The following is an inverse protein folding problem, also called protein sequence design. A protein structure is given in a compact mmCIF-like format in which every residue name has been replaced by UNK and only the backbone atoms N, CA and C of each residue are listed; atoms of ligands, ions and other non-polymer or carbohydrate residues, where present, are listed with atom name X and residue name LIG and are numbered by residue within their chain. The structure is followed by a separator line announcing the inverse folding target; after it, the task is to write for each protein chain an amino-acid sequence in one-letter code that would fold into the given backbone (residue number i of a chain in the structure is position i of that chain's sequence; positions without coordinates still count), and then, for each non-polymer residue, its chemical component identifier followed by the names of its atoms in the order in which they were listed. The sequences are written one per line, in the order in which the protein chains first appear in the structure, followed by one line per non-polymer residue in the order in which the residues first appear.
data_IF_937539274704
#
_entry.id   IF_937539274704
#
_cell.length_a   1.000
_cell.length_b   1.000
_cell.length_c   1.000
_cell.angle_alpha   90.00
_cell.angle_beta   90.00
_cell.angle_gamma   90.00
#
_symmetry.space_group_name_H-M   'P 1'
#
loop_
_entity.id
_entity.type
_entity.pdbx_description
1 polymer ?
#
# COMPACT_ATOMS: atom_id res chain seq x y z
N UNK A 1 -40.90 -32.46 -20.37
CA UNK A 1 -39.48 -32.55 -21.57
C UNK A 1 -39.52 -30.65 -22.16
N UNK A 2 -38.44 -29.73 -22.19
CA UNK A 2 -38.97 -28.92 -23.12
C UNK A 2 -37.89 -28.02 -22.14
N UNK A 3 -36.46 -28.02 -23.22
CA UNK A 3 -35.46 -27.52 -22.30
C UNK A 3 -35.00 -25.91 -22.75
N UNK A 4 -35.25 -25.10 -21.57
CA UNK A 4 -34.59 -24.07 -21.98
C UNK A 4 -33.47 -23.59 -22.14
N UNK A 5 -32.85 -23.33 -23.03
CA UNK A 5 -31.35 -23.01 -23.49
C UNK A 5 -30.67 -22.12 -22.40
N UNK A 6 -29.26 -22.43 -21.81
CA UNK A 6 -28.42 -21.56 -21.24
C UNK A 6 -28.46 -19.82 -22.05
N UNK A 7 -28.79 -18.93 -21.22
CA UNK A 7 -28.08 -17.46 -21.64
C UNK A 7 -26.52 -17.44 -21.30
N UNK A 8 -25.93 -17.06 -22.60
CA UNK A 8 -24.78 -17.20 -22.60
C UNK A 8 -24.55 -15.79 -22.08
N UNK A 9 -24.03 -15.37 -20.79
CA UNK A 9 -23.66 -14.31 -20.10
C UNK A 9 -22.17 -13.70 -20.97
N UNK A 10 -22.79 -12.34 -21.62
CA UNK A 10 -21.85 -11.40 -22.40
C UNK A 10 -21.52 -10.95 -21.56
N UNK A 11 -20.34 -11.40 -20.62
CA UNK A 11 -19.07 -10.47 -19.80
C UNK A 11 -18.33 -9.71 -21.30
N UNK A 12 -18.89 -8.54 -21.43
CA UNK A 12 -18.05 -7.93 -22.33
C UNK A 12 -16.83 -7.08 -21.46
N UNK A 13 -15.42 -7.54 -21.67
CA UNK A 13 -14.24 -7.17 -21.66
C UNK A 13 -14.49 -5.51 -20.91
N UNK A 14 -13.87 -4.76 -19.77
CA UNK A 14 -13.90 -3.58 -19.72
C UNK A 14 -12.50 -2.60 -20.28
N UNK A 15 -12.49 -3.37 -21.52
CA UNK A 15 -11.63 -2.81 -22.46
C UNK A 15 -11.40 -1.02 -23.02
N UNK A 16 -12.64 -0.97 -23.13
CA UNK A 16 -12.59 0.77 -23.69
C UNK A 16 -12.95 2.08 -22.73
N UNK A 17 -12.91 1.71 -21.05
CA UNK A 17 -13.04 3.03 -20.59
C UNK A 17 -11.84 3.68 -20.85
N UNK A 18 -10.44 3.03 -20.96
CA UNK A 18 -8.81 3.53 -20.22
C UNK A 18 -8.46 3.97 -21.58
N UNK A 19 -8.67 3.56 -22.75
CA UNK A 19 -7.73 4.48 -23.67
C UNK A 19 -7.85 5.74 -24.37
N UNK A 20 -8.83 6.69 -24.22
CA UNK A 20 -9.17 7.93 -24.71
C UNK A 20 -9.46 8.83 -24.08
N UNK A 21 -8.30 9.41 -23.27
CA UNK A 21 -7.63 10.74 -22.65
C UNK A 21 -5.90 11.27 -23.07
N UNK A 22 -6.05 12.54 -23.43
CA UNK A 22 -5.06 12.68 -23.82
C UNK A 22 -3.51 12.73 -23.02
N UNK A 23 -2.62 11.68 -23.26
CA UNK A 23 -1.42 12.13 -22.76
C UNK A 23 -0.77 13.46 -22.86
N UNK A 24 -0.69 14.27 -21.44
CA UNK A 24 -0.60 15.29 -21.38
C UNK A 24 -0.08 15.76 -20.06
N UNK A 25 0.86 15.54 -19.09
CA UNK A 25 1.53 16.10 -18.09
C UNK A 25 2.61 16.75 -18.29
N UNK A 26 2.92 17.88 -18.71
CA UNK A 26 4.37 18.09 -19.37
C UNK A 26 4.90 18.62 -17.54
N UNK A 27 5.61 17.97 -16.95
CA UNK A 27 6.37 18.70 -15.68
C UNK A 27 7.32 19.64 -15.88
N UNK A 28 6.80 21.08 -15.42
CA UNK A 28 7.68 22.39 -15.59
C UNK A 28 8.42 22.10 -14.10
N UNK A 29 9.79 22.35 -14.45
CA UNK A 29 11.06 22.51 -13.51
C UNK A 29 11.17 23.59 -12.84
N UNK A 30 10.14 23.95 -11.60
CA UNK A 30 10.42 25.12 -10.75
C UNK A 30 11.58 24.85 -10.33
N UNK A 31 12.63 25.86 -10.64
CA UNK A 31 14.04 25.93 -9.88
C UNK A 31 13.45 26.74 -8.64
N UNK A 32 14.16 25.76 -7.25
CA UNK A 32 14.17 26.20 -5.84
C UNK A 32 15.44 26.51 -5.76
N UNK A 33 15.77 27.67 -5.17
CA UNK A 33 16.96 28.14 -4.90
C UNK A 33 17.13 28.26 -3.13
N UNK A 34 17.88 27.38 -2.73
CA UNK A 34 18.47 26.67 -1.24
C UNK A 34 18.81 28.30 -0.47
N UNK A 35 18.14 28.30 0.55
CA UNK A 35 19.02 29.21 1.69
C UNK A 35 19.49 29.00 2.71
N UNK A 36 20.52 28.77 2.58
CA UNK A 36 21.24 28.29 3.49
C UNK A 36 21.22 29.31 4.86
N UNK A 37 20.90 28.79 5.91
CA UNK A 37 21.01 29.90 7.36
C UNK A 37 21.77 28.62 8.29
N UNK A 38 22.96 28.81 8.49
CA UNK A 38 23.95 28.39 9.61
C UNK A 38 23.11 28.20 10.99
N UNK A 39 23.27 27.17 12.06
CA UNK A 39 23.04 27.06 13.51
C UNK A 39 23.83 26.39 13.66
N UNK A 40 24.83 27.21 14.42
CA UNK A 40 25.77 26.76 15.19
C UNK A 40 25.24 25.31 16.18
N UNK A 41 26.77 25.00 16.45
CA UNK A 41 27.43 23.95 17.26
C UNK A 41 26.60 24.13 18.48
N UNK A 42 26.02 22.61 19.08
CA UNK A 42 25.93 22.27 20.74
C UNK A 42 26.04 20.75 20.97
N UNK A 43 27.46 20.82 21.66
CA UNK A 43 27.81 19.78 21.68
C UNK A 43 26.83 19.19 23.19
N UNK A 44 26.57 17.43 22.67
CA UNK A 44 25.73 17.15 23.75
C UNK A 44 24.96 15.43 23.52
N UNK A 45 25.57 14.42 24.00
CA UNK A 45 25.20 13.06 23.78
C UNK A 45 25.00 12.06 23.36
N UNK A 46 26.81 11.66 22.30
CA UNK A 46 26.96 10.52 21.46
C UNK A 46 26.67 9.51 21.80
N UNK A 47 25.55 8.88 22.63
CA UNK A 47 25.65 7.91 23.53
C UNK A 47 24.16 6.88 23.50
N UNK A 48 23.47 7.41 21.93
CA UNK A 48 22.24 6.46 22.09
C UNK A 48 22.29 7.08 20.42
N UNK A 49 23.08 7.08 19.75
CA UNK A 49 22.85 5.88 18.26
C UNK A 49 22.48 5.09 17.93
N UNK A 50 21.57 4.24 18.27
CA UNK A 50 21.63 2.93 17.47
C UNK A 50 21.87 2.89 16.02
N UNK A 51 22.75 1.73 15.41
CA UNK A 51 23.13 1.73 14.10
C UNK A 51 21.59 1.84 13.48
N UNK A 52 21.92 3.50 12.58
CA UNK A 52 20.72 2.86 11.17
C UNK A 52 21.05 1.98 10.45
N UNK A 53 20.42 1.08 10.83
CA UNK A 53 19.80 -0.30 9.55
C UNK A 53 18.81 0.97 8.48
N UNK A 54 19.64 0.60 7.45
CA UNK A 54 18.99 1.07 6.24
C UNK A 54 17.41 0.67 6.40
N UNK A 55 16.38 0.91 6.88
CA UNK A 55 14.78 0.91 6.43
C UNK A 55 14.79 0.43 5.45
N UNK A 56 14.06 -0.34 5.05
CA UNK A 56 13.75 -0.91 3.82
C UNK A 56 12.91 0.58 3.06
N UNK A 57 13.04 -0.10 1.78
CA UNK A 57 11.50 1.13 0.65
C UNK A 57 10.73 0.57 0.93
N UNK A 58 10.16 -0.65 1.56
CA UNK A 58 8.93 -1.39 1.17
C UNK A 58 7.88 -1.08 2.57
N UNK A 59 5.98 -0.95 2.09
CA UNK A 59 5.50 -0.55 2.65
C UNK A 59 4.50 -2.23 2.50
N UNK A 60 4.02 -2.21 4.26
CA UNK A 60 2.71 -3.22 3.93
C UNK A 60 0.94 -2.04 4.08
N UNK A 61 0.56 -2.47 2.91
CA UNK A 61 -0.84 -2.29 2.90
C UNK A 61 -1.66 -3.37 3.25
N UNK A 62 -2.89 -3.12 4.59
CA UNK A 62 -3.79 -4.09 4.76
C UNK A 62 -5.01 -3.09 4.79
N UNK A 63 -5.74 -3.66 3.98
CA UNK A 63 -6.94 -3.04 2.77
C UNK A 63 -8.38 -3.56 3.54
N UNK A 64 -8.58 -2.60 4.09
CA UNK A 64 -9.99 -3.11 4.40
C UNK A 64 -10.48 -4.09 5.41
N UNK A 65 -9.67 -4.60 6.93
CA UNK A 65 -9.82 -5.65 7.21
C UNK A 65 -10.90 -5.68 8.49
N UNK A 66 -11.75 -4.74 8.22
CA UNK A 66 -12.88 -4.35 8.99
C UNK A 66 -14.32 -5.39 9.01
N UNK A 67 -14.88 -5.10 10.34
CA UNK A 67 -15.64 -5.90 10.59
C UNK A 67 -17.13 -6.61 9.92
N UNK A 68 -17.41 -5.48 9.24
CA UNK A 68 -18.21 -5.53 7.98
C UNK A 68 -18.05 -6.89 6.95
N UNK A 69 -16.73 -6.48 6.67
CA UNK A 69 -16.09 -7.73 5.61
C UNK A 69 -16.06 -9.02 5.95
N UNK A 70 -15.87 -9.17 7.32
CA UNK A 70 -15.11 -10.31 7.91
C UNK A 70 -16.27 -11.27 8.63
N UNK A 71 -17.25 -10.77 9.34
CA UNK A 71 -18.16 -11.00 9.73
C UNK A 71 -19.34 -10.36 9.52
N UNK A 72 -19.86 -8.79 9.04
CA UNK A 72 -20.79 -8.35 9.23
C UNK A 72 -21.89 -8.18 8.18
N UNK A 73 -22.21 -7.31 7.33
CA UNK A 73 -23.26 -6.99 6.58
C UNK A 73 -22.52 -7.54 5.15
N UNK A 74 -21.81 -7.34 5.04
CA UNK A 74 -20.80 -7.74 3.62
C UNK A 74 -19.63 -8.75 4.14
N UNK A 75 -20.00 -9.96 4.62
CA UNK A 75 -18.92 -10.76 5.40
C UNK A 75 -19.09 -11.43 4.00
N UNK A 76 -17.69 -11.41 3.59
CA UNK A 76 -16.83 -12.65 2.32
C UNK A 76 -17.28 -13.98 2.14
N UNK A 77 -17.76 -14.51 3.48
CA UNK A 77 -18.50 -15.93 3.68
C UNK A 77 -19.81 -15.84 3.06
N UNK A 78 -20.28 -14.70 2.85
CA UNK A 78 -21.75 -14.79 2.34
C UNK A 78 -21.51 -14.51 1.23
N UNK A 79 -21.01 -13.92 0.20
CA UNK A 79 -20.56 -13.35 -0.72
C UNK A 79 -20.48 -14.88 -2.24
N UNK A 80 -20.45 -14.88 -3.03
CA UNK A 80 -20.34 -15.93 -4.29
C UNK A 80 -19.00 -16.90 -3.85
N UNK A 81 -17.99 -16.30 -3.66
CA UNK A 81 -16.61 -16.94 -3.49
C UNK A 81 -17.02 -17.81 -2.78
N UNK A 82 -17.83 -17.98 -1.35
CA UNK A 82 -17.37 -18.39 -0.13
C UNK A 82 -16.17 -18.18 0.91
N UNK A 83 -15.74 -17.53 0.38
CA UNK A 83 -14.19 -17.48 1.31
C UNK A 83 -14.46 -17.05 2.65
N UNK A 84 -13.87 -17.73 3.61
CA UNK A 84 -13.30 -17.60 5.15
C UNK A 84 -12.63 -16.54 5.10
N UNK A 85 -12.94 -15.17 5.51
CA UNK A 85 -12.35 -13.75 6.22
C UNK A 85 -11.42 -14.03 6.86
N UNK A 86 -11.60 -14.95 8.00
CA UNK A 86 -11.02 -14.96 8.90
C UNK A 86 -9.69 -15.36 9.24
N UNK A 87 -9.33 -16.49 7.89
CA UNK A 87 -8.46 -16.83 7.71
C UNK A 87 -7.04 -16.26 7.41
N UNK A 88 -7.19 -14.42 6.76
CA UNK A 88 -6.22 -13.76 6.52
C UNK A 88 -6.00 -12.95 7.34
N UNK A 89 -6.31 -13.05 8.97
CA UNK A 89 -6.23 -12.41 10.77
C UNK A 89 -4.87 -13.20 10.80
N UNK A 90 -4.03 -14.10 11.24
CA UNK A 90 -2.99 -14.97 11.29
C UNK A 90 -2.18 -14.17 10.48
N UNK A 91 -2.30 -14.64 9.29
CA UNK A 91 -1.26 -14.01 8.04
C UNK A 91 -1.16 -12.38 8.36
N UNK A 92 -2.07 -11.44 8.51
CA UNK A 92 -1.87 -10.45 8.39
C UNK A 92 -0.78 -9.99 9.47
N UNK A 93 -1.15 -10.20 10.73
CA UNK A 93 -0.79 -10.35 11.87
C UNK A 93 0.45 -10.82 11.91
N UNK A 94 1.26 -11.89 11.35
CA UNK A 94 2.50 -12.24 11.25
C UNK A 94 2.98 -11.31 10.13
N UNK A 95 2.54 -10.80 9.29
CA UNK A 95 3.27 -9.64 8.53
C UNK A 95 3.84 -8.61 8.51
N UNK A 96 2.66 -7.98 9.68
CA UNK A 96 2.21 -6.58 10.44
C UNK A 96 3.90 -6.67 11.23
N UNK A 97 3.88 -7.83 12.16
CA UNK A 97 4.70 -7.91 13.08
C UNK A 97 6.22 -8.11 12.58
N UNK A 98 6.71 -8.37 11.74
CA UNK A 98 8.09 -8.06 11.01
C UNK A 98 8.43 -6.36 11.00
N UNK A 99 9.65 -6.07 11.13
CA UNK A 99 10.43 -4.67 11.22
C UNK A 99 10.86 -4.60 10.21
N UNK A 100 10.89 -5.47 8.82
CA UNK A 100 11.07 -4.82 7.59
C UNK A 100 10.42 -3.66 6.95
N UNK A 101 9.53 -3.46 7.59
CA UNK A 101 8.19 -2.04 6.84
C UNK A 101 8.87 -0.92 7.41
N UNK A 102 9.38 -0.27 6.09
CA UNK A 102 9.40 0.99 6.25
C UNK A 102 8.07 2.16 6.98
N UNK A 103 7.25 1.30 6.47
CA UNK A 103 5.55 1.70 6.65
C UNK A 103 4.26 1.00 7.08
N UNK A 104 3.21 0.53 7.64
CA UNK A 104 2.57 0.04 7.63
C UNK A 104 1.02 0.45 7.53
N UNK A 105 0.48 0.45 6.77
CA UNK A 105 -0.37 1.53 6.21
C UNK A 105 -2.07 0.76 6.14
N UNK A 106 -2.93 1.17 7.19
CA UNK A 106 -4.14 0.00 6.94
C UNK A 106 -5.34 1.30 6.48
N UNK A 107 -6.09 0.65 5.51
CA UNK A 107 -6.88 1.19 4.82
C UNK A 107 -8.74 1.35 5.82
N UNK A 108 -9.43 2.08 5.15
CA UNK A 108 -10.58 2.05 5.99
C UNK A 108 -11.93 2.37 5.00
N UNK A 109 -12.24 1.45 4.34
CA UNK A 109 -13.69 1.89 3.83
C UNK A 109 -14.60 2.18 4.39
N UNK A 110 -14.99 3.44 4.43
CA UNK A 110 -15.57 4.49 5.44
C UNK A 110 -16.77 5.38 4.63
N UNK A 111 -17.74 4.82 4.41
CA UNK A 111 -18.86 5.36 3.57
C UNK A 111 -19.86 6.51 4.86
N UNK A 112 -20.39 7.47 4.39
CA UNK A 112 -21.72 8.30 5.18
C UNK A 112 -22.95 7.10 4.30
N UNK A 113 -24.26 7.30 5.46
CA UNK A 113 -25.27 6.78 5.40
C UNK A 113 -26.30 6.75 4.03
N UNK A 114 -25.52 7.69 3.24
CA UNK A 114 -26.13 8.15 2.20
C UNK A 114 -25.59 7.69 0.70
N UNK A 115 -24.22 6.69 1.14
CA UNK A 115 -23.31 6.66 -0.55
C UNK A 115 -24.15 5.86 -1.54
N UNK A 116 -23.24 6.45 -3.01
CA UNK A 116 -23.75 5.60 -3.74
C UNK A 116 -24.27 4.30 -4.04
N UNK A 117 -22.98 3.68 -3.09
CA UNK A 117 -23.01 2.32 -3.69
C UNK A 117 -23.88 1.27 -2.99
N UNK A 118 -24.87 1.89 -1.85
CA UNK A 118 -25.59 1.54 -1.27
C UNK A 118 -27.41 0.85 -1.87
N UNK A 119 -27.57 0.00 -2.31
CA UNK A 119 -28.44 -0.39 -2.65
C UNK A 119 -30.18 -0.25 -2.04
N UNK A 120 -30.11 0.45 -0.84
CA UNK A 120 -30.83 0.96 -0.14
C UNK A 120 -30.76 2.82 -0.23
N UNK A 121 -29.54 3.28 -1.40
CA UNK A 121 -29.75 4.40 -1.30
C UNK A 121 -29.89 4.42 -3.08
N UNK A 122 -30.08 3.53 -3.71
CA UNK A 122 -30.13 3.45 -5.55
C UNK A 122 -31.27 4.56 -5.60
N UNK A 123 -32.66 4.54 -5.68
CA UNK A 123 -33.87 5.12 -5.94
C UNK A 123 -33.03 6.57 -5.73
N UNK A 124 -31.80 7.13 -4.93
CA UNK A 124 -31.48 8.60 -4.26
C UNK A 124 -30.79 8.96 -5.37
N UNK A 125 -29.52 8.34 -5.74
CA UNK A 125 -28.78 8.43 -7.03
C UNK A 125 -29.26 8.65 -8.32
N UNK A 126 -29.47 9.25 -9.32
CA UNK A 126 -29.99 9.52 -10.61
C UNK A 126 -29.02 8.22 -11.59
N UNK A 127 -29.66 7.32 -12.14
CA UNK A 127 -29.56 6.54 -12.69
C UNK A 127 -29.14 7.43 -14.44
N UNK A 128 -28.14 6.89 -14.92
CA UNK A 128 -27.69 7.37 -16.14
C UNK A 128 -28.84 6.52 -17.05
N UNK A 129 -29.45 7.13 -18.17
CA UNK A 129 -30.20 6.67 -19.61
C UNK A 129 -29.53 5.09 -19.78
N UNK A 130 -28.29 4.90 -20.00
CA UNK A 130 -27.28 3.75 -20.48
C UNK A 130 -27.42 2.84 -19.22
N UNK A 131 -28.24 2.95 -18.46
CA UNK A 131 -27.92 1.63 -17.24
C UNK A 131 -28.77 0.58 -17.61
N UNK A 132 -28.42 -0.53 -17.82
CA UNK A 132 -29.47 -1.72 -17.99
C UNK A 132 -30.59 -2.07 -17.22
N UNK A 133 -30.53 -1.59 -15.83
CA UNK A 133 -31.25 -2.09 -14.83
C UNK A 133 -31.74 -0.40 -14.49
N UNK A 134 -33.19 -0.31 -14.35
CA UNK A 134 -33.87 1.17 -13.81
C UNK A 134 -33.92 0.62 -12.39
N UNK A 135 -33.98 1.91 -11.80
CA UNK A 135 -33.73 2.22 -9.92
C UNK A 135 -34.73 1.53 -9.46
N UNK A 136 -35.95 0.75 -9.65
CA UNK A 136 -37.08 0.24 -8.99
C UNK A 136 -36.69 -1.17 -9.26
N UNK A 137 -35.95 -1.41 -10.12
CA UNK A 137 -35.64 -2.98 -10.81
C UNK A 137 -34.28 -3.41 -10.07
N UNK A 138 -33.40 -2.64 -9.59
CA UNK A 138 -32.00 -2.58 -9.10
C UNK A 138 -32.22 -4.18 -7.77
N UNK A 139 -31.48 -4.68 -7.58
CA UNK A 139 -31.09 -5.84 -6.70
C UNK A 139 -29.61 -5.34 -5.77
N UNK A 140 -29.34 -5.93 -4.86
CA UNK A 140 -28.24 -6.20 -4.22
C UNK A 140 -26.93 -6.88 -5.35
N UNK A 141 -25.67 -6.57 -5.47
CA UNK A 141 -24.52 -6.90 -6.01
C UNK A 141 -25.52 -6.74 -7.94
N UNK A 142 -26.34 -5.82 -8.06
CA UNK A 142 -26.59 -5.64 -9.84
C UNK A 142 -25.48 -4.75 -10.18
N UNK A 143 -24.46 -4.35 -10.74
CA UNK A 143 -24.32 -3.36 -11.35
C UNK A 143 -24.62 -2.47 -12.79
N UNK A 144 -24.80 -1.27 -11.77
CA UNK A 144 -25.57 0.00 -12.52
C UNK A 144 -25.02 0.90 -13.07
N UNK A 145 -25.56 1.87 -14.00
CA UNK A 145 -24.18 3.06 -14.61
C UNK A 145 -25.23 3.93 -13.86
N UNK A 146 -24.47 4.82 -12.78
CA UNK A 146 -24.81 6.24 -12.21
C UNK A 146 -24.68 7.01 -13.48
N UNK A 147 -25.51 8.67 -13.33
CA UNK A 147 -25.29 9.91 -13.40
C UNK A 147 -24.05 9.96 -12.72
N UNK A 148 -23.04 11.07 -13.20
CA UNK A 148 -22.21 11.08 -12.81
C UNK A 148 -22.46 12.71 -11.85
N UNK A 149 -22.19 12.80 -10.90
CA UNK A 149 -22.75 14.54 -10.05
C UNK A 149 -22.18 15.27 -10.96
N UNK A 150 -22.84 16.53 -11.54
CA UNK A 150 -22.80 17.65 -12.06
C UNK A 150 -21.82 17.61 -13.44
N UNK A 151 -20.74 17.23 -13.36
CA UNK A 151 -20.00 17.78 -15.15
C UNK A 151 -19.38 16.32 -15.49
N UNK A 152 -19.69 15.41 -14.34
CA UNK A 152 -18.70 14.18 -14.05
C UNK A 152 -19.23 13.03 -14.90
N UNK A 153 -18.80 12.11 -15.79
CA UNK A 153 -18.89 11.11 -16.95
C UNK A 153 -20.11 10.00 -15.84
N UNK A 154 -20.77 9.70 -16.63
CA UNK A 154 -21.21 8.44 -16.20
C UNK A 154 -20.28 7.36 -15.61
N UNK A 155 -21.16 6.45 -14.16
CA UNK A 155 -19.90 5.88 -13.64
C UNK A 155 -20.60 4.36 -13.66
N UNK A 156 -20.24 3.38 -14.08
CA UNK A 156 -20.50 1.49 -13.28
C UNK A 156 -20.08 1.64 -11.93
N UNK A 157 -21.61 1.11 -11.07
CA UNK A 157 -21.33 1.16 -9.73
C UNK A 157 -21.98 -0.25 -9.56
N UNK A 158 -21.53 -1.01 -8.53
CA UNK A 158 -21.76 -2.11 -7.75
C UNK A 158 -22.56 -1.75 -6.83
N UNK A 159 -23.71 -2.52 -6.96
CA UNK A 159 -24.39 -2.41 -5.39
C UNK A 159 -24.28 -3.01 -4.61
N UNK A 160 -24.58 -2.73 -3.28
CA UNK A 160 -23.55 -3.15 -2.07
C UNK A 160 -25.40 -3.27 -0.96
N UNK A 161 -24.64 -4.21 -0.12
CA UNK A 161 -25.67 -3.62 1.30
C UNK A 161 -25.41 -2.61 1.99
N UNK A 162 -25.41 -2.03 2.95
CA UNK A 162 -25.39 -1.05 3.59
C UNK A 162 -23.79 -1.77 4.46
N UNK A 163 -22.73 -1.26 4.02
CA UNK A 163 -21.70 -1.57 5.14
C UNK A 163 -20.52 -0.52 5.19
N UNK A 164 -19.83 -0.59 6.12
CA UNK A 164 -18.39 0.23 6.82
C UNK A 164 -19.06 1.62 7.03
N UNK A 165 -20.63 2.11 7.42
CA UNK A 165 -21.01 3.33 7.66
C UNK A 165 -19.72 4.02 8.93
N UNK A 166 -19.36 5.25 8.62
CA UNK A 166 -18.27 5.72 9.55
C UNK A 166 -19.11 5.68 10.80
N UNK A 167 -18.13 4.79 12.08
CA UNK A 167 -19.02 5.36 13.41
C UNK A 167 -19.50 4.61 13.82
N UNK A 168 -20.17 3.41 12.97
CA UNK A 168 -20.86 2.08 13.26
C UNK A 168 -19.52 0.94 13.84
N UNK A 169 -20.44 -0.52 14.10
CA UNK A 169 -19.63 -1.32 14.74
C UNK A 169 -18.60 -2.05 13.21
N UNK A 170 -19.93 -2.17 12.01
CA UNK A 170 -19.30 -2.88 11.04
C UNK A 170 -17.98 -2.07 10.30
N UNK A 171 -17.79 -0.86 10.60
CA UNK A 171 -16.56 0.01 10.08
C UNK A 171 -15.54 -0.23 10.67
N UNK A 172 -15.53 -0.67 11.83
CA UNK A 172 -14.53 -0.65 12.73
C UNK A 172 -13.32 -1.85 12.18
N UNK A 173 -12.04 -2.04 12.36
CA UNK A 173 -11.39 -2.91 12.05
C UNK A 173 -11.83 -3.91 13.32
N UNK A 174 -11.63 -5.54 12.66
CA UNK A 174 -11.50 -7.15 13.19
C UNK A 174 -10.82 -6.91 14.39
N UNK A 175 -11.48 -7.24 15.63
CA UNK A 175 -10.88 -6.76 16.79
C UNK A 175 -9.70 -8.02 17.10
N UNK A 176 -9.47 -8.75 16.69
CA UNK A 176 -8.37 -9.86 16.71
C UNK A 176 -7.02 -9.74 15.67
N UNK A 177 -7.07 -8.33 15.07
CA UNK A 177 -6.20 -7.32 14.35
C UNK A 177 -4.97 -7.05 15.28
N UNK A 178 -3.83 -7.11 14.73
CA UNK A 178 -2.26 -6.40 15.67
C UNK A 178 -2.48 -5.21 15.21
N UNK A 179 -2.70 -4.11 15.95
CA UNK A 179 -2.52 -2.47 15.61
C UNK A 179 -1.69 -1.97 16.16
N UNK A 180 -0.54 -1.04 16.02
CA UNK A 180 0.37 -0.61 16.64
C UNK A 180 0.30 0.91 16.59
N UNK A 181 0.87 1.93 17.70
CA UNK A 181 0.30 3.09 17.88
C UNK A 181 1.46 4.11 16.03
N UNK A 182 2.01 3.23 15.65
CA UNK A 182 3.09 3.94 14.96
C UNK A 182 2.33 3.80 13.11
N UNK A 183 1.78 2.58 13.38
CA UNK A 183 0.59 2.57 11.90
C UNK A 183 -0.44 3.45 11.44
N UNK A 184 -0.70 4.18 10.08
CA UNK A 184 -1.19 4.77 9.72
C UNK A 184 -2.38 4.00 9.32
N UNK A 185 -3.50 4.99 9.19
CA UNK A 185 -4.64 4.87 8.25
C UNK A 185 -5.49 5.75 7.11
N UNK A 186 -5.49 5.15 6.42
CA UNK A 186 -6.18 5.84 5.00
C UNK A 186 -7.80 5.65 4.90
N UNK A 187 -8.74 6.26 5.09
CA UNK A 187 -10.54 6.13 4.85
C UNK A 187 -10.33 6.48 3.50
N UNK A 188 -11.40 5.84 2.78
CA UNK A 188 -12.03 5.57 1.53
C UNK A 188 -13.34 5.76 1.44
N UNK A 189 -13.53 6.02 -0.05
CA UNK A 189 -15.39 5.69 -0.24
C UNK A 189 -16.33 6.55 0.67
N UNK A 190 -15.65 8.21 0.99
CA UNK A 190 -16.15 9.07 2.20
C UNK A 190 -17.08 9.99 1.09
N UNK A 191 -17.00 10.09 0.12
CA UNK A 191 -17.63 10.63 -0.72
C UNK A 191 -19.33 9.83 -1.21
N UNK A 192 -20.51 10.71 -0.49
CA UNK A 192 -21.72 9.83 -0.84
C UNK A 192 -22.16 9.77 -1.94
N UNK A 193 -21.70 10.28 -3.57
CA UNK A 193 -22.01 10.10 -4.59
C UNK A 193 -20.64 9.31 -5.69
N UNK A 194 -19.65 9.29 -4.90
CA UNK A 194 -18.75 8.50 -5.56
C UNK A 194 -18.00 7.17 -5.18
N UNK A 195 -17.64 6.36 -5.51
CA UNK A 195 -17.32 4.90 -4.68
C UNK A 195 -15.84 4.86 -4.67
N UNK A 196 -14.72 4.33 -3.95
CA UNK A 196 -13.76 3.86 -4.18
C UNK A 196 -13.16 3.01 -3.59
N UNK A 197 -12.77 1.58 -4.73
CA UNK A 197 -12.26 0.75 -4.10
C UNK A 197 -10.66 0.45 -4.13
N UNK A 198 -10.14 1.51 -5.04
CA UNK A 198 -8.77 1.76 -4.83
C UNK A 198 -8.56 2.72 -3.76
N UNK A 199 -7.56 2.57 -2.92
CA UNK A 199 -7.04 3.69 -1.60
C UNK A 199 -6.35 4.44 -2.17
N UNK A 200 -6.03 5.28 -3.31
CA UNK A 200 -5.31 5.97 -3.87
C UNK A 200 -5.80 7.13 -4.35
N UNK A 201 -7.19 6.53 -5.35
CA UNK A 201 -8.51 7.73 -5.77
C UNK A 201 -9.68 7.06 -5.88
N UNK A 202 -11.31 8.12 -5.74
CA UNK A 202 -12.16 7.61 -6.00
C UNK A 202 -12.35 6.91 -7.35
N UNK A 203 -12.97 5.95 -7.81
CA UNK A 203 -13.53 5.15 -9.12
C UNK A 203 -13.61 6.20 -10.22
N UNK A 204 -13.33 7.54 -9.64
CA UNK A 204 -14.07 8.58 -10.86
C UNK A 204 -12.95 9.31 -11.24
N UNK A 205 -11.77 9.22 -10.54
CA UNK A 205 -10.39 9.47 -10.08
C UNK A 205 -10.37 11.03 -10.15
N UNK A 206 -11.50 11.68 -8.82
CA UNK A 206 -11.49 12.82 -8.83
C UNK A 206 -10.94 13.00 -7.49
N UNK A 207 -10.94 12.48 -6.76
CA UNK A 207 -10.08 12.51 -5.29
C UNK A 207 -9.54 11.67 -5.11
N UNK A 208 -8.15 12.35 -4.94
CA UNK A 208 -6.65 11.37 -4.29
C UNK A 208 -6.85 11.27 -2.81
N UNK A 209 -7.15 10.23 -2.25
CA UNK A 209 -6.85 10.09 -0.96
C UNK A 209 -4.97 10.75 -0.44
N UNK A 210 -4.81 10.61 0.84
CA UNK A 210 -3.39 10.66 1.42
C UNK A 210 -2.60 9.65 1.46
N UNK A 211 -2.80 8.33 1.13
CA UNK A 211 -1.64 7.59 0.74
C UNK A 211 -0.93 7.51 -0.39
N UNK A 212 -0.98 8.11 -1.39
CA UNK A 212 0.32 8.09 -2.48
C UNK A 212 1.28 9.30 -1.56
N UNK A 213 0.31 10.05 -1.29
CA UNK A 213 1.67 11.22 -0.12
C UNK A 213 2.30 10.52 1.35
N UNK A 214 1.31 9.61 1.60
CA UNK A 214 2.00 9.07 2.94
C UNK A 214 3.40 8.17 2.06
N UNK A 215 2.83 7.45 1.42
CA UNK A 215 3.62 6.49 0.87
C UNK A 215 5.36 6.84 0.09
N UNK A 216 5.38 8.17 -0.15
CA UNK A 216 6.33 9.20 -1.08
C UNK A 216 6.89 10.01 0.21
N UNK A 217 6.35 10.65 1.13
CA UNK A 217 7.31 11.17 2.02
C UNK A 217 8.07 10.22 3.04
N UNK A 218 7.79 8.60 2.91
CA UNK A 218 8.63 7.56 3.53
C UNK A 218 9.58 7.03 2.53
N UNK A 219 9.44 7.50 1.23
CA UNK A 219 10.39 7.28 0.51
C UNK A 219 10.23 5.52 -0.37
N UNK A 220 9.08 5.19 0.19
CA UNK A 220 8.50 4.28 -0.09
C UNK A 220 8.55 3.78 -1.83
N UNK A 221 8.84 2.70 -2.48
CA UNK A 221 9.17 2.09 -3.33
C UNK A 221 8.57 0.81 -3.80
N UNK A 222 8.12 0.26 -3.10
CA UNK A 222 7.90 -1.28 -3.19
C UNK A 222 6.72 -1.48 -2.10
N UNK A 223 5.72 -1.94 -2.26
CA UNK A 223 4.39 -2.08 -2.01
C UNK A 223 3.49 -3.21 -1.71
N UNK A 224 3.06 -3.82 -0.32
CA UNK A 224 2.86 -5.34 -0.22
C UNK A 224 1.64 -5.04 0.09
N UNK A 225 0.59 -5.73 -0.91
CA UNK A 225 -0.84 -5.77 -0.33
C UNK A 225 -1.54 -7.38 0.44
N UNK A 226 -2.24 -6.99 1.46
CA UNK A 226 -2.80 -7.86 2.05
C UNK A 226 -4.14 -7.36 2.52
N UNK A 227 -5.55 -8.31 2.58
CA UNK A 227 -6.63 -7.71 2.96
C UNK A 227 -7.90 -7.77 1.69
N UNK A 228 -8.59 -7.21 2.14
CA UNK A 228 -9.90 -7.44 1.30
C UNK A 228 -10.41 -6.60 0.87
N UNK A 229 -11.49 -6.54 -0.64
CA UNK A 229 -11.44 -7.62 -1.45
C UNK A 229 -10.34 -8.05 -2.28
N UNK A 230 -10.10 -9.13 -2.74
CA UNK A 230 -9.28 -9.65 -3.61
C UNK A 230 -9.22 -8.62 -5.43
N UNK A 231 -10.89 -8.90 -5.55
CA UNK A 231 -10.93 -8.71 -6.79
C UNK A 231 -11.81 -7.32 -7.05
N UNK A 232 -11.93 -6.60 -5.59
CA UNK A 232 -12.17 -5.01 -5.66
C UNK A 232 -10.92 -4.12 -5.09
N UNK A 233 -10.70 -3.97 -3.57
CA UNK A 233 -10.43 -2.81 -2.84
C UNK A 233 -8.66 -3.74 -3.20
N UNK A 234 -8.09 -4.63 -2.81
CA UNK A 234 -7.00 -5.21 -2.78
C UNK A 234 -6.51 -4.97 -4.67
N UNK A 235 -7.05 -5.63 -5.77
CA UNK A 235 -6.59 -5.67 -7.02
C UNK A 235 -6.71 -3.64 -7.65
N UNK A 236 -7.82 -3.31 -7.38
CA UNK A 236 -8.06 -1.46 -7.90
C UNK A 236 -6.62 -1.24 -6.95
N UNK A 237 -6.68 -1.03 -5.55
CA UNK A 237 -5.04 -0.65 -5.34
C UNK A 237 -3.97 -1.13 -5.39
N UNK A 238 -3.80 -2.45 -5.90
CA UNK A 238 -2.61 -2.95 -6.86
C UNK A 238 -2.75 -2.50 -8.05
N UNK A 239 -3.50 -2.19 -8.64
CA UNK A 239 -3.36 -1.74 -10.24
C UNK A 239 -2.72 -0.53 -10.29
N UNK A 240 -3.72 0.63 -9.45
CA UNK A 240 -3.16 1.86 -9.31
C UNK A 240 -1.90 2.29 -9.12
N UNK A 241 -1.92 0.95 -7.91
CA UNK A 241 -0.14 1.60 -7.42
C UNK A 241 1.22 1.01 -8.66
N UNK A 242 0.64 0.40 -9.49
CA UNK A 242 1.46 0.29 -10.68
C UNK A 242 0.98 1.63 -11.16
N UNK A 243 0.04 1.67 -11.83
CA UNK A 243 0.03 3.28 -12.40
C UNK A 243 0.97 4.26 -12.13
N UNK A 244 1.53 4.06 -10.94
CA UNK A 244 1.44 5.67 -10.16
C UNK A 244 3.31 4.94 -9.89
N UNK A 245 3.56 3.92 -10.30
CA UNK A 245 5.13 3.36 -10.39
C UNK A 245 5.97 2.58 -9.22
N UNK A 246 4.75 2.37 -8.65
CA UNK A 246 5.12 1.64 -7.42
C UNK A 246 5.37 -0.24 -7.87
N UNK A 247 6.79 -0.61 -7.04
CA UNK A 247 6.81 -2.08 -7.48
C UNK A 247 5.61 -2.82 -6.71
N UNK A 248 4.70 -3.66 -6.89
CA UNK A 248 3.54 -3.81 -6.27
C UNK A 248 3.16 -5.60 -6.47
N UNK A 249 3.18 -6.00 -4.86
CA UNK A 249 3.05 -7.47 -4.51
C UNK A 249 1.85 -7.10 -3.89
N UNK A 250 0.79 -8.76 -4.17
CA UNK A 250 -0.12 -9.16 -3.52
C UNK A 250 0.37 -10.00 -3.05
N UNK A 251 -0.46 -10.40 -1.79
CA UNK A 251 -0.06 -11.89 -0.78
C UNK A 251 -0.95 -12.42 -0.75
N UNK A 252 -1.14 -13.42 -1.40
CA UNK A 252 -2.38 -14.21 -1.66
C UNK A 252 -3.30 -14.46 -0.74
N UNK A 253 -2.40 -15.23 0.23
CA UNK A 253 -3.06 -16.01 0.90
C UNK A 253 -3.24 -15.26 2.13
N UNK A 254 -2.88 -14.12 2.24
CA UNK A 254 -3.09 -12.68 2.81
C UNK A 254 -4.27 -12.09 2.06
N UNK A 255 -5.00 -12.78 1.49
CA UNK A 255 -6.19 -12.29 1.08
C UNK A 255 -7.47 -13.25 0.76
N UNK A 256 -8.59 -12.39 0.60
CA UNK A 256 -10.12 -13.37 0.03
C UNK A 256 -11.21 -12.20 -0.56
N UNK A 257 -11.69 -12.92 -1.42
CA UNK A 257 -12.23 -12.09 -2.48
C UNK A 257 -13.97 -12.27 -2.67
N UNK A 258 -14.37 -11.62 -3.43
CA UNK A 258 -16.23 -11.52 -3.16
C UNK A 258 -16.57 -12.70 -4.35
N UNK A 259 -16.06 -13.13 -5.51
CA UNK A 259 -16.65 -13.75 -6.19
C UNK A 259 -15.71 -14.46 -7.33
N UNK A 260 -15.63 -15.88 -7.22
CA UNK A 260 -14.61 -16.74 -7.95
C UNK A 260 -14.06 -15.94 -9.56
N UNK A 261 -15.39 -15.27 -10.25
CA UNK A 261 -14.70 -15.30 -11.96
C UNK A 261 -14.19 -13.57 -11.52
N UNK A 262 -15.02 -12.79 -10.87
CA UNK A 262 -14.40 -11.48 -10.78
C UNK A 262 -12.64 -11.63 -9.93
N UNK A 263 -12.39 -12.73 -9.18
CA UNK A 263 -10.78 -13.01 -8.66
C UNK A 263 -10.18 -14.00 -9.73
N UNK A 264 -10.56 -14.25 -10.72
CA UNK A 264 -10.03 -14.28 -11.76
C UNK A 264 -9.38 -14.08 -12.72
N UNK A 265 -10.78 -12.85 -13.28
CA UNK A 265 -10.46 -11.98 -14.28
C UNK A 265 -9.26 -10.85 -13.59
N UNK A 266 -9.79 -10.52 -12.09
CA UNK A 266 -8.59 -9.75 -11.79
C UNK A 266 -7.13 -9.83 -10.92
N UNK A 267 -6.85 -11.58 -11.19
CA UNK A 267 -5.43 -11.81 -10.57
C UNK A 267 -4.82 -11.92 -12.41
N UNK A 268 -5.77 -12.46 -13.14
CA UNK A 268 -4.84 -11.96 -14.55
C UNK A 268 -4.79 -10.41 -14.72
N UNK A 269 -5.49 -9.55 -14.95
CA UNK A 269 -5.36 -8.35 -15.05
C UNK A 269 -4.00 -7.53 -13.87
N UNK A 270 -4.32 -7.94 -12.75
CA UNK A 270 -3.14 -7.88 -12.00
C UNK A 270 -1.38 -8.16 -12.53
N UNK A 271 -2.01 -9.55 -12.79
CA UNK A 271 -0.51 -9.51 -13.60
C UNK A 271 0.07 -9.08 -15.12
N UNK A 272 -1.06 -8.92 -15.99
CA UNK A 272 -0.65 -8.51 -17.18
C UNK A 272 -0.28 -6.84 -16.44
N UNK A 273 -0.35 -6.12 -15.51
CA UNK A 273 -0.21 -5.22 -15.35
C UNK A 273 1.19 -4.93 -14.43
N UNK A 274 2.05 -6.57 -14.12
CA UNK A 274 3.17 -6.61 -13.69
C UNK A 274 3.27 -6.46 -12.09
N UNK A 275 2.07 -6.76 -11.27
CA UNK A 275 1.78 -7.05 -10.10
C UNK A 275 2.08 -8.29 -9.55
N UNK A 276 3.19 -8.86 -8.66
CA UNK A 276 3.72 -9.92 -8.90
C UNK A 276 2.56 -10.53 -7.57
N UNK A 277 1.95 -11.45 -7.71
CA UNK A 277 1.01 -12.23 -6.89
C UNK A 277 2.14 -13.40 -6.22
N UNK A 278 2.48 -12.99 -5.11
CA UNK A 278 3.31 -13.85 -4.15
C UNK A 278 2.51 -14.88 -2.80
N UNK A 279 2.72 -15.93 -2.38
CA UNK A 279 2.78 -16.22 -0.82
C UNK A 279 2.94 -15.87 0.49
N UNK A 280 2.65 -15.80 1.59
CA UNK A 280 3.41 -14.92 2.75
C UNK A 280 4.83 -16.07 3.26
N UNK A 281 4.39 -17.12 2.84
CA UNK A 281 5.67 -17.96 2.85
C UNK A 281 6.85 -17.41 1.84
N UNK A 282 6.67 -17.43 0.59
CA UNK A 282 7.51 -17.18 0.04
C UNK A 282 8.27 -15.41 -0.05
N UNK A 283 6.91 -14.21 0.47
CA UNK A 283 7.77 -13.40 1.39
C UNK A 283 8.66 -13.54 2.84
N UNK A 284 8.38 -14.37 3.42
CA UNK A 284 9.31 -14.80 4.41
C UNK A 284 10.27 -15.43 3.80
N UNK A 285 10.78 -15.87 3.18
CA UNK A 285 11.23 -16.90 2.81
C UNK A 285 12.58 -15.06 2.70
N UNK A 286 12.15 -14.51 1.36
CA UNK A 286 12.71 -13.62 0.62
C UNK A 286 13.16 -12.31 2.26
N UNK A 287 12.53 -12.14 2.67
CA UNK A 287 12.80 -11.02 4.19
C UNK A 287 13.61 -11.91 4.80
N UNK A 288 13.79 -13.13 5.67
CA UNK A 288 15.14 -13.71 6.37
C UNK A 288 16.36 -13.63 5.59
N UNK A 289 16.38 -13.67 4.29
CA UNK A 289 17.25 -13.71 3.34
C UNK A 289 18.15 -12.46 3.32
N UNK A 290 17.03 -11.36 3.45
CA UNK A 290 17.78 -9.74 2.96
C UNK A 290 17.94 -9.42 4.35
N UNK A 291 17.69 -9.94 5.71
CA UNK A 291 18.09 -9.97 6.97
C UNK A 291 19.03 -10.52 7.24
N UNK A 292 19.34 -11.66 6.78
CA UNK A 292 20.60 -12.48 6.83
C UNK A 292 22.20 -12.23 6.28
N UNK A 293 21.94 -11.80 5.01
CA UNK A 293 22.93 -10.59 4.14
C UNK A 293 23.32 -9.22 4.49
N UNK A 294 22.27 -8.99 5.25
CA UNK A 294 22.54 -7.39 5.73
C UNK A 294 23.60 -7.70 7.01
N UNK A 295 23.06 -8.35 8.01
CA UNK A 295 23.99 -9.15 9.07
C UNK A 295 25.57 -9.26 8.64
N UNK A 296 25.45 -10.19 7.83
CA UNK A 296 26.76 -10.97 6.84
C UNK A 296 27.70 -9.58 6.76
N UNK A 297 27.04 -8.50 5.89
CA UNK A 297 28.12 -7.79 5.01
C UNK A 297 28.24 -6.52 6.08
N UNK A 298 27.81 -6.43 7.15
CA UNK A 298 27.74 -5.64 9.09
C UNK A 298 28.77 -6.10 9.34
N UNK A 299 29.30 -7.94 9.44
CA UNK A 299 29.82 -8.37 10.16
C UNK A 299 31.56 -8.00 9.02
N UNK A 300 31.51 -8.34 8.40
CA UNK A 300 32.26 -8.16 7.23
C UNK A 300 33.02 -6.87 7.15
N UNK A 301 32.28 -5.51 6.87
CA UNK A 301 32.64 -4.14 6.90
C UNK A 301 33.14 -4.15 8.40
N UNK A 302 32.76 -4.66 9.26
CA UNK A 302 33.21 -4.25 10.65
C UNK A 302 34.99 -5.20 10.86
N UNK A 303 35.00 -6.52 10.57
CA UNK A 303 36.37 -6.86 10.64
C UNK A 303 37.41 -6.18 9.42
N UNK A 304 36.72 -5.54 8.23
CA UNK A 304 37.46 -4.75 7.58
C UNK A 304 38.57 -3.50 8.12
N UNK A 305 37.37 -3.17 8.90
CA UNK A 305 37.62 -1.48 9.78
C UNK A 305 38.46 -1.97 10.92
N UNK A 306 38.20 -3.54 11.60
CA UNK A 306 39.24 -4.08 13.05
C UNK A 306 40.94 -4.15 11.63
N UNK A 307 40.76 -4.56 11.06
CA UNK A 307 42.22 -4.64 9.98
C UNK A 307 43.04 -3.42 9.36
N UNK A 308 42.28 -2.48 9.17
CA UNK A 308 42.57 -1.54 8.71
C UNK A 308 43.07 -0.29 10.05
N UNK A 309 42.41 -0.25 11.32
CA UNK A 309 42.67 0.54 12.40
C UNK A 309 44.03 -0.36 13.04
N UNK A 310 44.08 -1.94 12.59
CA UNK A 310 45.30 -2.71 12.95
C UNK A 310 46.54 -2.04 12.16
N UNK A 311 46.50 -2.04 10.62
CA UNK A 311 47.81 -1.52 9.90
C UNK A 311 48.21 -0.51 10.26
N UNK A 312 47.63 0.42 10.36
CA UNK A 312 47.46 2.28 11.04
C UNK A 312 48.71 2.68 12.29
N UNK A 313 48.86 1.48 13.21
CA UNK A 313 49.28 1.81 14.49
C UNK A 313 50.93 0.87 14.37
N UNK A 314 51.82 0.64 13.23
CA UNK A 314 52.89 0.43 12.94
C UNK A 314 53.87 1.50 12.12
N UNK A 315 54.57 2.67 13.16
CA UNK A 315 55.32 2.78 12.39
C UNK A 315 56.40 4.03 13.69
N UNK A 316 57.24 3.16 14.41
CA UNK A 316 58.49 3.62 14.79
C UNK A 316 59.22 4.76 14.45
N UNK A 317 59.01 6.18 14.92
CA UNK A 317 59.97 7.07 14.64
C UNK A 317 61.36 7.01 15.17
N UNK A 318 62.36 6.95 14.63
CA UNK A 318 63.82 6.77 15.12
C UNK A 318 64.01 8.33 15.21
N UNK A 319 64.19 8.19 16.66
CA UNK A 319 64.97 9.70 17.19
C UNK A 319 66.62 9.17 17.38
N UNK A 320 67.06 10.17 16.21
CA UNK A 320 68.57 9.82 16.39
C UNK A 320 69.08 11.34 17.27
N UNK A 321 70.10 10.86 18.69
CA UNK A 321 70.43 11.13 19.68
C UNK A 321 71.90 11.77 19.02
N UNK A 322 72.46 13.26 19.40
CA UNK A 322 73.31 13.91 18.81
C UNK A 322 74.10 14.31 19.92
N UNK A 323 75.18 13.64 20.48
CA UNK A 323 75.86 13.88 21.55
C UNK A 323 77.56 14.44 20.62
N UNK A 324 77.17 15.82 21.52
CA UNK A 324 78.78 16.58 20.92
C UNK A 324 79.04 17.41 22.26
N UNK A 325 80.47 17.20 22.52
CA UNK A 325 80.98 17.76 24.13
C UNK A 325 81.56 19.25 23.95
N UNK A 326 81.44 19.75 25.13
CA UNK A 326 82.21 21.36 25.24
C UNK A 326 83.61 21.18 24.43
N UNK A 327 83.89 22.58 24.07
CA UNK A 327 85.22 23.12 23.74
C UNK A 327 85.60 24.42 23.74
N UNK A 328 85.52 24.89 24.86
CA UNK A 328 85.73 26.63 25.33
C UNK A 328 86.96 27.36 24.19
N UNK A 329 87.07 28.58 23.57
CA UNK A 329 87.59 30.15 23.43
C UNK A 329 87.39 30.49 22.32
N UNK A 330 86.68 31.76 22.39
CA UNK A 330 87.65 32.99 22.96
C UNK A 330 87.71 34.14 21.43
N UNK A 331 86.85 35.02 21.87
CA UNK A 331 87.38 36.52 21.33
C UNK A 331 87.26 36.21 19.37
N UNK A 332 86.68 37.45 18.88
CA UNK A 332 86.31 39.02 19.26
C UNK A 332 85.04 39.25 18.61
#
# INVERSE_FOLDING_TARGET
MTSVPPQKSDLRQPKEIYQDRPHGYKMETGNFKTHTSQIDDASGDKAHMKKAHKRSSAALLLIDLQNDFIEGSLAIRSCPSGHEALDVIPVVNKLRAHEYWRKVVWTLDSHPEDHCSFITNASKHPFHEKSPIKPEQAKMFDTVILQGPEKLPEMEQKLWPVHCVEGTWGWKLHKDLKVENEDSFVKKGTNSKVDSYSAFYDNAKLNKTNLHDILRAEGVRDIYLCGLAWDYCVAFTALEGRELGYNVYVVSDGCKGVDNDGIKAMSERMRQAGVKIISSQDLEKSLDEKDHNSDNNNHLEAAHRRRTASSSASSPALAVEESRERGTLSTN
#
